data_IF_373510571692
#
_entry.id   IF_373510571692
#
_cell.length_a   1.000
_cell.length_b   1.000
_cell.length_c   1.000
_cell.angle_alpha   90.00
_cell.angle_beta   90.00
_cell.angle_gamma   90.00
#
_symmetry.space_group_name_H-M   'P 1'
#
loop_
_entity.id
_entity.type
_entity.pdbx_description
1 polymer ?
#
# COMPACT_ATOMS: atom_id res chain seq x y z
N UNK A 1 21.90 -24.25 5.51
CA UNK A 1 21.56 -23.27 4.49
C UNK A 1 20.87 -22.42 5.28
N UNK A 2 21.66 -20.99 5.40
CA UNK A 2 20.07 -20.12 5.81
C UNK A 2 19.04 -19.79 5.47
N UNK A 3 18.27 -19.67 6.37
CA UNK A 3 16.88 -19.85 5.47
C UNK A 3 16.77 -18.44 4.83
N UNK A 4 16.59 -18.39 3.68
CA UNK A 4 16.37 -16.99 2.71
C UNK A 4 15.05 -16.53 3.49
N UNK A 5 15.31 -15.33 3.58
CA UNK A 5 14.28 -14.25 4.10
C UNK A 5 13.27 -14.33 2.96
N UNK A 6 11.95 -14.49 3.34
CA UNK A 6 10.92 -14.29 2.17
C UNK A 6 10.30 -12.80 2.41
N UNK A 7 10.44 -12.16 1.50
CA UNK A 7 10.14 -10.59 1.80
C UNK A 7 8.82 -10.45 0.54
N UNK A 8 8.35 -11.57 -0.40
CA UNK A 8 7.26 -11.40 -1.28
C UNK A 8 6.58 -12.25 -0.76
N UNK A 9 5.27 -12.11 -1.04
CA UNK A 9 3.99 -12.97 -1.02
C UNK A 9 3.06 -12.53 -2.23
N UNK A 10 2.50 -13.56 -2.40
CA UNK A 10 0.85 -13.28 -3.08
C UNK A 10 -0.05 -13.41 -2.37
N UNK A 11 -1.21 -12.47 -2.80
CA UNK A 11 -2.49 -12.79 -1.97
C UNK A 11 -3.88 -12.39 -3.14
N UNK A 12 -4.27 -13.22 -2.88
CA UNK A 12 -6.06 -13.00 -4.05
C UNK A 12 -6.76 -11.55 -3.71
N UNK A 13 -6.99 -10.78 -4.72
CA UNK A 13 -7.66 -9.61 -4.62
C UNK A 13 -9.10 -10.04 -5.82
N UNK A 14 -9.94 -9.16 -5.64
CA UNK A 14 -10.87 -8.56 -7.26
C UNK A 14 -10.34 -7.46 -7.59
N UNK A 15 -10.61 -7.57 -8.79
CA UNK A 15 -10.00 -6.50 -9.71
C UNK A 15 -10.89 -4.86 -8.77
N UNK A 16 -12.40 -4.97 -8.91
CA UNK A 16 -12.54 -3.53 -8.31
C UNK A 16 -11.98 -2.99 -7.19
N UNK A 17 -11.18 -4.00 -6.24
CA UNK A 17 -10.55 -3.66 -5.20
C UNK A 17 -9.07 -3.50 -5.25
N UNK A 18 -8.66 -4.01 -5.91
CA UNK A 18 -7.43 -3.62 -6.53
C UNK A 18 -7.38 -2.12 -7.64
N UNK A 19 -8.70 -2.35 -7.98
CA UNK A 19 -8.55 -0.38 -8.63
C UNK A 19 -8.74 0.64 -7.76
N UNK A 20 -9.55 0.13 -6.43
CA UNK A 20 -9.27 1.22 -5.25
C UNK A 20 -7.89 1.80 -5.00
N UNK A 21 -7.29 0.35 -4.74
CA UNK A 21 -5.53 1.06 -4.51
C UNK A 21 -5.37 1.69 -5.70
N UNK A 22 -5.22 1.52 -6.50
CA UNK A 22 -4.77 1.86 -8.31
C UNK A 22 -4.87 3.09 -8.04
N UNK A 23 -6.30 4.08 -7.49
CA UNK A 23 -7.22 4.79 -7.70
C UNK A 23 -6.24 5.81 -6.16
N UNK A 24 -5.68 4.99 -5.61
CA UNK A 24 -4.98 5.57 -4.30
C UNK A 24 -5.99 5.89 -2.89
N UNK A 25 -7.83 5.54 -3.38
CA UNK A 25 -8.92 5.49 -2.39
C UNK A 25 -8.35 4.47 -1.04
N UNK A 26 -7.80 3.70 -1.73
CA UNK A 26 -7.64 2.77 -0.53
C UNK A 26 -6.11 2.66 -0.62
N UNK A 27 -5.55 3.03 0.61
CA UNK A 27 -4.71 3.43 1.52
C UNK A 27 -4.28 1.98 2.31
N UNK A 28 -4.85 1.15 2.50
CA UNK A 28 -4.03 0.16 3.57
C UNK A 28 -4.76 -0.95 3.02
N UNK A 29 -4.46 -2.14 3.22
CA UNK A 29 -4.56 -3.25 2.98
C UNK A 29 -4.71 -4.05 4.65
N UNK A 30 -6.19 -4.96 4.47
CA UNK A 30 -6.86 -5.39 6.03
C UNK A 30 -6.74 -6.74 5.98
N UNK A 31 -6.11 -7.33 7.02
CA UNK A 31 -5.97 -8.70 7.03
C UNK A 31 -6.85 -9.37 8.56
N UNK A 32 -7.30 -10.49 8.66
CA UNK A 32 -7.72 -11.08 9.46
C UNK A 32 -6.79 -11.78 10.31
N UNK A 33 -5.59 -11.90 9.66
CA UNK A 33 -3.99 -13.06 9.96
C UNK A 33 -2.85 -11.64 9.44
N UNK A 34 -1.96 -11.80 10.61
CA UNK A 34 -0.91 -11.52 10.24
C UNK A 34 0.68 -12.17 9.48
N UNK A 35 1.04 -10.94 8.47
CA UNK A 35 1.90 -11.34 7.43
C UNK A 35 3.15 -11.63 8.22
N UNK A 36 3.68 -12.10 7.67
CA UNK A 36 5.02 -12.35 8.30
C UNK A 36 5.84 -10.54 8.21
N UNK A 37 6.50 -10.89 9.42
CA UNK A 37 7.06 -9.17 9.31
C UNK A 37 7.85 -9.19 8.73
N UNK A 38 8.38 -10.35 7.90
CA UNK A 38 9.71 -10.49 6.73
C UNK A 38 9.26 -10.03 5.14
N UNK A 39 7.49 -9.65 5.37
CA UNK A 39 7.19 -9.77 3.59
C UNK A 39 7.14 -7.77 3.87
N UNK A 40 7.89 -7.35 2.59
CA UNK A 40 7.59 -6.34 2.18
C UNK A 40 6.93 -5.91 1.17
N UNK A 41 6.62 -6.75 0.35
CA UNK A 41 5.86 -6.74 -0.94
C UNK A 41 4.92 -7.56 -0.59
N UNK A 42 3.58 -7.63 -1.79
CA UNK A 42 2.43 -8.04 -1.93
C UNK A 42 2.70 -8.10 -3.32
N UNK A 43 2.26 -8.99 -3.72
CA UNK A 43 1.74 -9.64 -5.32
C UNK A 43 0.27 -9.74 -5.56
N UNK A 44 -0.52 -8.80 -6.30
CA UNK A 44 -2.12 -9.25 -5.97
C UNK A 44 -2.26 -10.02 -7.27
N UNK A 45 -2.80 -11.15 -7.23
CA UNK A 45 -3.68 -12.15 -7.68
C UNK A 45 -4.79 -11.29 -8.24
N UNK A 46 -5.28 -11.44 -9.44
CA UNK A 46 -6.87 -10.87 -9.33
C UNK A 46 -7.51 -12.22 -9.74
N UNK A 47 -8.44 -12.14 -9.28
CA UNK A 47 -9.59 -13.66 -9.01
C UNK A 47 -10.05 -13.60 -10.62
N UNK A 48 -10.74 -14.79 -10.85
CA UNK A 48 -11.70 -14.46 -12.43
C UNK A 48 -12.50 -13.06 -11.68
N UNK A 49 -12.65 -12.90 -13.52
CA UNK A 49 -12.14 -13.08 -14.76
C UNK A 49 -10.71 -12.96 -14.83
N UNK A 50 -10.15 -12.39 -14.68
CA UNK A 50 -8.33 -11.91 -14.89
C UNK A 50 -7.73 -12.92 -14.45
N UNK A 51 -7.98 -13.38 -13.68
CA UNK A 51 -7.03 -15.11 -13.39
C UNK A 51 -5.38 -14.73 -13.21
N UNK A 52 -4.68 -14.13 -12.84
CA UNK A 52 -3.45 -13.49 -13.24
C UNK A 52 -2.64 -12.53 -11.81
N UNK A 53 -1.20 -12.18 -11.57
CA UNK A 53 -0.74 -11.45 -11.16
C UNK A 53 -0.65 -10.12 -11.49
N UNK A 54 -1.06 -8.93 -11.35
CA UNK A 54 -1.42 -7.81 -12.00
C UNK A 54 -0.10 -7.04 -11.35
N UNK A 55 -0.31 -7.10 -9.93
CA UNK A 55 0.16 -5.60 -9.53
C UNK A 55 1.19 -5.92 -8.24
N UNK A 56 1.90 -5.36 -7.89
CA UNK A 56 3.20 -5.10 -7.03
C UNK A 56 3.19 -4.14 -5.64
N UNK A 57 2.74 -4.47 -4.80
CA UNK A 57 2.37 -3.45 -3.83
C UNK A 57 3.30 -3.15 -2.51
N UNK A 58 4.26 -2.45 -2.22
CA UNK A 58 5.06 -2.57 -1.16
C UNK A 58 4.42 -2.27 -0.13
N UNK A 59 4.73 -2.52 1.46
CA UNK A 59 3.84 -2.74 2.27
C UNK A 59 4.50 -2.01 3.68
N UNK A 60 4.41 -1.31 4.74
CA UNK A 60 4.36 -1.08 6.13
C UNK A 60 4.21 -2.50 6.87
N UNK A 61 5.11 -3.23 7.60
CA UNK A 61 4.74 -3.14 8.81
C UNK A 61 3.10 -3.22 9.62
N UNK A 62 2.86 -4.47 9.82
CA UNK A 62 1.10 -4.44 10.48
C UNK A 62 1.34 -3.01 11.51
N UNK A 63 0.76 -2.45 11.15
CA UNK A 63 -0.60 -1.21 12.48
C UNK A 63 -1.84 -2.10 13.20
N UNK A 64 -2.00 -2.38 14.27
CA UNK A 64 -3.04 -3.17 14.55
C UNK A 64 -3.67 -2.22 15.66
N UNK A 65 -4.78 -2.96 16.44
CA UNK A 65 -5.77 -2.29 17.36
C UNK A 65 -5.34 -2.65 18.61
N UNK A 66 -4.70 -2.97 18.86
CA UNK A 66 -4.08 -3.02 20.58
C UNK A 66 -3.96 -1.85 21.05
N UNK A 67 -4.61 -1.80 22.17
CA UNK A 67 -4.29 -0.32 23.35
C UNK A 67 -3.14 0.21 22.98
N UNK A 68 -3.24 1.51 22.88
CA UNK A 68 -1.59 2.16 22.90
C UNK A 68 -1.09 2.43 21.20
N UNK A 69 -2.27 1.25 20.28
CA UNK A 69 -1.15 1.70 18.82
C UNK A 69 -1.94 2.94 18.14
N UNK A 70 -0.86 3.55 17.36
CA UNK A 70 -1.80 4.90 16.72
C UNK A 70 -2.80 4.39 15.88
N UNK A 71 -3.61 5.50 15.76
CA UNK A 71 -4.83 5.03 14.81
C UNK A 71 -4.05 5.48 13.39
N UNK A 72 -4.90 4.65 12.16
CA UNK A 72 -4.49 5.27 10.90
C UNK A 72 -5.16 6.51 10.35
N UNK A 73 -4.68 6.83 9.49
CA UNK A 73 -5.02 8.82 8.97
C UNK A 73 -6.28 7.89 8.38
N UNK A 74 -7.20 8.87 8.47
CA UNK A 74 -8.29 8.48 7.77
C UNK A 74 -8.45 9.22 6.29
N UNK A 75 -7.17 8.67 5.74
CA UNK A 75 -7.01 9.78 4.27
C UNK A 75 -7.55 8.45 3.02
N UNK A 76 -7.96 7.04 3.74
CA UNK A 76 -8.74 6.13 2.54
C UNK A 76 -9.44 5.25 3.28
N UNK A 77 -10.36 4.01 2.52
CA UNK A 77 -11.21 3.51 2.41
C UNK A 77 -10.96 2.46 3.13
N UNK A 78 -12.42 2.54 4.38
CA UNK A 78 -12.11 1.23 5.96
C UNK A 78 -11.25 1.76 7.00
N UNK A 79 -10.21 2.60 6.88
CA UNK A 79 -9.56 3.48 7.85
C UNK A 79 -10.53 3.72 9.32
N UNK A 80 -11.63 4.66 8.93
CA UNK A 80 -11.79 5.21 10.05
C UNK A 80 -12.98 3.58 10.81
N UNK A 81 -13.41 3.25 9.59
CA UNK A 81 -14.30 1.45 9.95
C UNK A 81 -13.36 1.05 11.00
N UNK A 82 -11.84 0.62 10.71
CA UNK A 82 -10.91 -0.31 11.40
C UNK A 82 -10.49 0.55 12.61
N UNK A 83 -10.50 2.12 13.20
CA UNK A 83 -10.27 2.84 13.96
C UNK A 83 -11.43 2.96 15.01
N UNK A 84 -12.42 2.68 14.37
CA UNK A 84 -14.04 2.56 15.21
C UNK A 84 -14.32 1.11 15.58
N UNK A 85 -13.66 0.43 15.08
CA UNK A 85 -13.93 -1.37 15.48
C UNK A 85 -15.49 -1.56 15.26
N UNK A 86 -15.58 -1.08 13.69
CA UNK A 86 -17.14 -1.12 13.34
C UNK A 86 -17.21 -2.99 13.16
N UNK A 87 -18.49 -3.32 13.44
CA UNK A 87 -19.04 -4.76 13.43
C UNK A 87 -18.58 -5.47 12.25
N UNK A 88 -18.77 -5.03 11.08
CA UNK A 88 -18.53 -5.51 9.68
C UNK A 88 -17.21 -5.72 9.95
N UNK A 89 -15.72 -4.86 10.73
CA UNK A 89 -14.53 -5.05 10.47
C UNK A 89 -14.12 -6.42 11.89
N UNK A 90 -14.99 -7.14 12.25
CA UNK A 90 -14.47 -7.66 13.67
C UNK A 90 -13.37 -8.78 13.07
N UNK A 91 -12.22 -9.26 13.60
CA UNK A 91 -11.17 -9.88 13.09
C UNK A 91 -10.50 -9.30 12.46
N UNK A 92 -10.49 -8.25 11.39
CA UNK A 92 -9.57 -7.49 10.75
C UNK A 92 -8.70 -6.43 11.26
N UNK A 93 -7.53 -7.13 12.67
CA UNK A 93 -6.55 -6.58 13.20
C UNK A 93 -5.25 -6.16 12.68
N UNK A 94 -5.17 -6.28 11.44
CA UNK A 94 -4.06 -6.17 10.64
C UNK A 94 -4.36 -5.22 9.42
N UNK A 95 -3.40 -4.08 9.66
CA UNK A 95 -3.30 -2.95 8.79
C UNK A 95 -2.26 -2.71 8.27
N UNK A 96 -2.11 -2.95 6.81
CA UNK A 96 -0.58 -3.01 5.96
C UNK A 96 -0.93 -1.49 5.26
N UNK A 97 -0.19 -0.68 5.30
CA UNK A 97 0.07 0.88 4.34
C UNK A 97 0.78 0.57 3.39
N UNK A 98 -0.06 0.80 2.17
CA UNK A 98 0.62 0.53 0.81
C UNK A 98 1.38 1.46 0.56
N UNK A 99 2.34 1.46 0.32
CA UNK A 99 3.06 2.72 0.00
C UNK A 99 3.77 2.74 -1.53
N UNK A 100 3.65 1.75 -2.47
CA UNK A 100 4.03 2.19 -3.76
C UNK A 100 3.29 0.70 -4.52
N UNK A 101 2.53 1.12 -5.51
CA UNK A 101 1.79 0.33 -6.58
C UNK A 101 2.29 0.40 -8.12
N UNK A 102 3.05 -0.78 -8.50
CA UNK A 102 3.29 -1.16 -9.77
C UNK A 102 2.38 -2.39 -10.61
N UNK A 103 2.31 -1.65 -11.23
CA UNK A 103 1.48 -2.82 -12.70
C UNK A 103 2.42 -3.51 -13.33
N UNK A 104 2.55 -4.92 -13.82
CA UNK A 104 3.20 -5.59 -14.20
C UNK A 104 2.88 -5.53 -15.47
N UNK A 105 3.71 -5.25 -16.24
CA UNK A 105 3.70 -5.11 -18.29
C UNK A 105 3.34 -6.49 -18.27
N UNK A 106 3.53 -7.46 -18.51
CA UNK A 106 3.03 -8.86 -18.83
C UNK A 106 2.65 -9.58 -17.72
N UNK A 107 1.14 -9.03 -17.00
CA UNK A 107 0.73 -10.43 -15.98
C UNK A 107 0.99 -11.94 -16.46
N UNK A 108 0.83 -12.32 -14.86
CA UNK A 108 1.54 -13.46 -14.87
C UNK A 108 -0.11 -14.30 -14.66
N UNK A 109 -0.26 -15.14 -15.75
CA UNK A 109 -1.89 -15.73 -15.87
C UNK A 109 -1.56 -17.32 -15.16
N UNK A 110 -2.64 -17.69 -14.72
CA UNK A 110 -2.93 -19.21 -13.62
C UNK A 110 -2.28 -19.81 -14.88
N UNK A 111 -2.33 -19.91 -16.08
CA UNK A 111 -1.56 -21.03 -17.04
C UNK A 111 -0.33 -20.49 -16.79
N UNK A 112 0.44 -19.78 -16.91
CA UNK A 112 1.85 -19.72 -16.81
C UNK A 112 2.51 -19.88 -15.46
N UNK A 113 1.50 -19.70 -14.08
CA UNK A 113 1.86 -20.17 -12.64
C UNK A 113 1.76 -21.09 -12.57
N UNK A 114 0.83 -21.61 -13.23
CA UNK A 114 1.11 -23.64 -13.12
C UNK A 114 2.21 -24.20 -14.17
N UNK A 115 2.19 -23.92 -15.94
CA UNK A 115 3.35 -24.77 -16.44
C UNK A 115 4.63 -24.03 -16.17
N UNK A 116 4.86 -23.12 -15.81
CA UNK A 116 6.46 -22.40 -15.62
C UNK A 116 6.65 -22.23 -14.38
N UNK A 117 5.99 -21.68 -13.45
CA UNK A 117 6.50 -21.26 -11.50
C UNK A 117 5.76 -22.45 -10.68
N UNK A 118 5.26 -23.87 -11.60
CA UNK A 118 5.12 -24.77 -10.88
C UNK A 118 4.11 -24.78 -9.31
N UNK A 119 3.29 -23.52 -9.18
CA UNK A 119 2.13 -23.31 -8.85
C UNK A 119 0.78 -24.16 -8.90
N UNK A 120 0.70 -24.56 -7.92
CA UNK A 120 -0.56 -25.83 -7.76
C UNK A 120 -1.57 -25.12 -8.52
N UNK A 121 -2.32 -24.17 -8.33
CA UNK A 121 -3.66 -23.26 -8.84
C UNK A 121 -3.70 -21.85 -8.57
N UNK A 122 -4.47 -21.20 -8.54
CA UNK A 122 -4.85 -20.19 -8.18
C UNK A 122 -4.93 -19.96 -6.53
N UNK A 123 -4.07 -18.56 -5.85
CA UNK A 123 -4.19 -18.26 -4.79
C UNK A 123 -5.35 -18.46 -3.79
N UNK A 124 -5.42 -19.15 -2.70
CA UNK A 124 -6.55 -19.13 -2.00
C UNK A 124 -6.58 -18.28 -0.78
N UNK A 125 -5.15 -17.83 -0.61
CA UNK A 125 -4.78 -17.55 0.86
C UNK A 125 -3.01 -16.62 0.39
N UNK A 126 -2.60 -16.70 1.53
CA UNK A 126 -1.29 -16.25 1.61
C UNK A 126 -0.41 -17.27 1.18
N UNK A 127 0.46 -16.96 0.22
CA UNK A 127 1.93 -17.82 -0.39
C UNK A 127 2.56 -17.26 -0.67
N UNK A 128 4.13 -17.60 -0.18
CA UNK A 128 5.16 -17.03 -0.24
C UNK A 128 5.41 -16.85 -2.59
N UNK A 129 6.05 -15.44 -2.42
CA UNK A 129 6.14 -15.55 -4.17
C UNK A 129 7.00 -16.90 -4.28
N UNK A 130 6.61 -17.57 -5.51
CA UNK A 130 7.83 -18.52 -6.42
C UNK A 130 9.10 -17.32 -6.51
N UNK A 131 10.40 -18.58 -6.01
CA UNK A 131 12.05 -17.54 -6.25
C UNK A 131 11.96 -17.29 -7.71
N UNK A 132 11.50 -18.61 -8.42
CA UNK A 132 11.59 -18.34 -9.72
C UNK A 132 10.69 -17.13 -10.56
N UNK A 133 9.76 -16.75 -9.96
CA UNK A 133 9.08 -15.57 -10.30
C UNK A 133 9.63 -14.20 -9.79
N UNK A 134 10.20 -14.60 -8.33
CA UNK A 134 11.40 -13.57 -8.08
C UNK A 134 12.16 -12.76 -9.19
N UNK A 135 12.80 -13.96 -9.53
CA UNK A 135 14.43 -14.06 -10.52
C UNK A 135 14.11 -13.36 -11.97
N UNK A 136 12.99 -13.83 -12.44
CA UNK A 136 12.37 -13.19 -13.50
C UNK A 136 12.26 -12.05 -13.71
N UNK A 137 11.06 -11.81 -13.23
CA UNK A 137 10.14 -10.61 -12.89
C UNK A 137 10.99 -9.63 -12.07
N UNK A 138 11.45 -8.46 -12.60
CA UNK A 138 11.78 -7.56 -11.88
C UNK A 138 11.05 -6.61 -11.52
N UNK A 139 10.41 -6.37 -10.09
CA UNK A 139 9.12 -5.56 -9.88
C UNK A 139 9.74 -3.87 -10.08
N UNK A 140 10.64 -3.36 -10.20
CA UNK A 140 11.49 -2.08 -9.87
C UNK A 140 11.05 -1.73 -11.15
N UNK A 141 10.91 -2.61 -12.41
CA UNK A 141 11.20 -2.74 -13.49
C UNK A 141 9.57 -2.45 -14.28
N UNK A 142 8.98 -2.66 -13.58
CA UNK A 142 7.44 -2.55 -13.65
C UNK A 142 7.08 -1.33 -13.99
N UNK A 143 5.43 -0.64 -14.50
CA UNK A 143 5.13 0.24 -14.50
C UNK A 143 4.39 0.91 -13.02
N UNK A 144 5.06 2.19 -12.46
CA UNK A 144 4.54 2.67 -11.58
C UNK A 144 3.55 3.45 -11.44
N UNK A 145 2.42 3.17 -10.74
CA UNK A 145 1.49 3.81 -10.63
C UNK A 145 1.54 4.63 -9.53
N UNK A 146 1.63 4.35 -8.30
CA UNK A 146 1.62 5.18 -7.43
C UNK A 146 3.41 4.85 -6.16
N UNK A 147 4.05 6.04 -6.47
CA UNK A 147 5.47 5.97 -6.53
C UNK A 147 5.64 6.06 -5.02
N UNK A 148 6.77 5.59 -3.90
CA UNK A 148 6.83 5.43 -3.03
C UNK A 148 7.19 6.96 -2.60
N UNK A 149 6.58 7.69 -1.58
CA UNK A 149 6.54 8.88 -0.96
C UNK A 149 7.37 8.56 0.33
N UNK A 150 8.67 7.99 0.42
CA UNK A 150 9.40 7.96 1.97
C UNK A 150 9.18 9.80 2.19
N UNK A 151 8.64 9.93 3.35
CA UNK A 151 8.86 11.43 3.54
C UNK A 151 10.64 11.06 4.10
N UNK A 152 11.72 11.72 3.35
CA UNK A 152 13.32 11.27 3.27
C UNK A 152 13.49 12.29 4.50
N UNK A 153 14.28 11.16 5.09
CA UNK A 153 15.42 11.33 6.26
C UNK A 153 16.33 12.63 5.39
N UNK A 154 16.96 13.72 5.94
CA UNK A 154 17.46 15.06 5.73
C UNK A 154 18.53 14.57 4.78
N UNK A 155 18.54 14.83 3.53
CA UNK A 155 19.86 14.88 3.17
C UNK A 155 20.73 15.55 3.54
N UNK A 156 22.08 14.49 3.48
CA UNK A 156 23.23 14.71 4.06
C UNK A 156 24.03 15.03 2.90
N UNK A 157 23.64 16.07 2.41
CA UNK A 157 24.25 17.38 1.40
C UNK A 157 25.35 18.28 2.61
N UNK A 158 26.94 17.54 2.92
CA UNK A 158 27.59 18.24 3.74
C UNK A 158 28.30 19.20 2.33
N UNK A 159 28.06 20.22 1.94
CA UNK A 159 29.28 21.30 1.79
C UNK A 159 29.22 22.19 3.14
N UNK A 160 30.25 22.31 3.26
CA UNK A 160 31.23 23.82 3.98
C UNK A 160 31.73 24.58 2.68
N UNK A 161 31.50 26.29 3.11
CA UNK A 161 31.85 26.96 2.49
C UNK A 161 30.75 28.46 2.89
N UNK A 162 31.52 29.08 4.15
CA UNK A 162 31.14 30.03 4.52
C UNK A 162 31.37 31.07 3.53
N UNK A 163 30.30 32.51 3.73
CA UNK A 163 30.70 33.75 4.08
C UNK A 163 29.59 34.82 3.92
N UNK A 164 29.33 35.28 5.30
CA UNK A 164 28.89 36.70 5.18
C UNK A 164 29.23 37.84 5.15
N UNK A 165 28.69 39.08 4.71
CA UNK A 165 27.71 39.52 5.63
C UNK A 165 27.12 40.46 4.68
N UNK A 166 25.73 41.28 5.30
CA UNK A 166 24.37 42.04 5.36
C UNK A 166 24.70 43.40 5.06
N UNK A 167 23.81 44.49 4.97
CA UNK A 167 22.47 44.56 4.98
C UNK A 167 21.57 45.01 4.20
N UNK A 168 20.41 45.29 4.01
CA UNK A 168 18.96 46.39 4.14
C UNK A 168 18.18 46.06 4.31
N UNK A 169 17.14 47.22 4.93
CA UNK A 169 16.26 46.99 6.31
C UNK A 169 15.07 48.04 4.70
N UNK A 170 13.60 47.38 5.36
CA UNK A 170 12.58 47.50 4.83
C UNK A 170 11.30 47.29 5.35
N UNK A 171 10.83 47.90 6.10
CA UNK A 171 9.65 47.99 6.72
C UNK A 171 8.16 47.98 5.89
N UNK A 172 6.98 47.19 6.35
CA UNK A 172 6.04 46.94 5.36
C UNK A 172 4.83 46.93 6.54
N UNK A 173 3.73 47.16 6.66
CA UNK A 173 2.46 46.42 7.27
C UNK A 173 1.52 46.00 6.27
N UNK A 174 0.21 45.37 7.18
CA UNK A 174 -0.90 45.61 7.13
C UNK A 174 -1.87 44.72 5.43
N UNK A 175 -2.54 43.93 5.63
CA UNK A 175 -3.44 43.79 6.12
C UNK A 175 -4.48 42.22 6.40
N UNK A 176 -5.47 42.00 7.09
CA UNK A 176 -6.01 41.25 6.69
C UNK A 176 -7.15 40.84 5.99
N UNK A 177 -7.29 39.71 6.03
CA UNK A 177 -8.73 38.92 5.20
C UNK A 177 -8.80 37.53 5.39
N UNK A 178 -10.16 37.21 6.27
CA UNK A 178 -11.26 35.84 6.42
C UNK A 178 -11.66 35.44 5.71
N UNK A 179 -12.61 34.31 5.34
CA UNK A 179 -13.35 33.53 4.78
C UNK A 179 -12.93 32.74 3.78
N UNK A 180 -13.69 31.13 3.09
CA UNK A 180 -14.65 31.09 3.78
C UNK A 180 -14.73 29.41 3.37
N UNK A 181 -14.98 28.44 4.87
CA UNK A 181 -15.26 27.21 4.44
C UNK A 181 -15.90 26.39 3.49
N UNK A 182 -15.79 25.77 2.30
CA UNK A 182 -16.58 25.16 1.71
C UNK A 182 -16.19 23.54 1.77
N UNK A 183 -17.07 22.62 2.95
CA UNK A 183 -17.32 21.54 3.00
C UNK A 183 -17.67 20.50 1.88
N UNK A 184 -17.06 20.17 0.90
CA UNK A 184 -17.98 18.37 0.35
C UNK A 184 -18.73 17.85 1.17
N UNK A 185 -20.00 17.35 0.78
CA UNK A 185 -20.94 16.93 1.71
C UNK A 185 -20.23 15.06 1.42
N UNK A 186 -20.55 14.52 2.45
CA UNK A 186 -20.13 13.04 2.37
C UNK A 186 -21.46 12.23 1.77
N UNK A 187 -21.02 11.17 0.96
CA UNK A 187 -21.99 10.20 -0.03
C UNK A 187 -21.06 8.96 1.10
N UNK A 188 -22.22 8.95 1.78
CA UNK A 188 -22.39 7.36 2.53
C UNK A 188 -22.13 6.02 1.58
N UNK A 189 -21.06 5.79 1.01
CA UNK A 189 -21.08 4.26 0.06
C UNK A 189 -21.34 3.14 1.60
N UNK A 190 -22.66 2.60 2.06
CA UNK A 190 -22.94 1.09 2.57
C UNK A 190 -22.15 0.36 1.45
N UNK A 191 -20.55 -0.42 1.98
CA UNK A 191 -20.57 -1.90 1.06
C UNK A 191 -20.88 -2.66 1.93
N UNK A 192 -21.49 -3.82 1.59
CA UNK A 192 -22.05 -5.12 1.69
C UNK A 192 -20.45 -5.81 2.14
N UNK A 193 -20.88 -7.03 3.49
CA UNK A 193 -20.00 -7.86 3.88
C UNK A 193 -19.23 -8.85 3.03
N UNK A 194 -17.80 -8.79 2.68
CA UNK A 194 -17.47 -9.55 2.01
C UNK A 194 -17.15 -11.37 2.02
N UNK A 195 -17.61 -12.39 0.53
CA UNK A 195 -17.52 -13.34 0.69
C UNK A 195 -16.00 -13.80 1.07
N UNK A 196 -16.76 -14.88 1.57
CA UNK A 196 -15.64 -16.13 2.28
C UNK A 196 -14.47 -16.29 0.87
#
# INVERSE_FOLDING_TARGET
MPAHVRTDCVLPMTDDYMQNIVRGEKTYEFRRYRIPASVERIWFYLNAPLSRIAYVCEIDPAVTRNEGDPKLPEDGLGNKEYNTFHKDWRGYDFAYRVRSVYEILEPITLAKMKSHYGCGGAPRGLIYLPETIANEVSWRAQKCIIPRIDKKAPDLTLRSGDKRPAPVDGDGDVDSAEASELQPRKVCFVFPPWPV
#
